data_IF_625339818745
#
_entry.id   IF_625339818745
#
_cell.length_a   1.000
_cell.length_b   1.000
_cell.length_c   1.000
_cell.angle_alpha   90.00
_cell.angle_beta   90.00
_cell.angle_gamma   90.00
#
_symmetry.space_group_name_H-M   'P 1'
#
loop_
_entity.id
_entity.type
_entity.pdbx_description
1 polymer ?
#
# COMPACT_ATOMS: atom_id res chain seq x y z
N UNK A 1 42.06 11.20 -44.42
CA UNK A 1 41.08 11.86 -43.35
C UNK A 1 39.85 10.86 -43.95
N UNK A 2 39.64 9.88 -43.19
CA UNK A 2 38.14 8.94 -43.44
C UNK A 2 37.84 8.08 -42.65
N UNK A 3 38.42 8.23 -41.46
CA UNK A 3 38.25 7.06 -40.12
C UNK A 3 37.30 7.80 -38.78
N UNK A 4 37.14 9.13 -38.86
CA UNK A 4 36.75 9.88 -37.60
C UNK A 4 34.95 10.02 -37.65
N UNK A 5 34.67 10.22 -38.95
CA UNK A 5 33.20 10.11 -38.72
C UNK A 5 32.10 8.95 -38.27
N UNK A 6 32.79 7.48 -38.23
CA UNK A 6 31.95 6.77 -37.78
C UNK A 6 31.93 6.54 -36.35
N UNK A 7 33.11 6.64 -35.73
CA UNK A 7 33.13 7.09 -33.74
C UNK A 7 32.31 8.07 -33.50
N UNK A 8 32.21 9.10 -33.83
CA UNK A 8 31.00 10.09 -33.50
C UNK A 8 29.66 10.37 -33.42
N UNK A 9 29.14 9.38 -34.31
CA UNK A 9 28.25 9.45 -34.30
C UNK A 9 27.44 7.74 -34.07
N UNK A 10 28.66 7.00 -33.68
CA UNK A 10 28.08 5.57 -33.05
C UNK A 10 27.61 6.02 -31.07
N UNK A 11 28.06 7.12 -31.01
CA UNK A 11 28.08 7.45 -29.44
C UNK A 11 27.22 8.07 -28.77
N UNK A 12 26.65 8.58 -29.92
CA UNK A 12 24.98 9.14 -29.08
C UNK A 12 23.77 8.14 -29.26
N UNK A 13 23.73 7.13 -30.71
CA UNK A 13 22.97 5.87 -31.09
C UNK A 13 23.26 4.93 -30.02
N UNK A 14 24.59 5.09 -29.46
CA UNK A 14 24.68 3.81 -28.14
C UNK A 14 23.93 4.31 -27.12
N UNK A 15 24.01 5.75 -26.45
CA UNK A 15 24.12 6.38 -25.04
C UNK A 15 22.00 6.28 -25.65
N UNK A 16 21.40 6.58 -26.62
CA UNK A 16 20.02 6.20 -26.56
C UNK A 16 19.64 5.00 -26.39
N UNK A 17 20.18 3.91 -26.97
CA UNK A 17 20.01 2.44 -27.11
C UNK A 17 19.98 2.15 -24.85
N UNK A 18 20.64 2.85 -24.52
CA UNK A 18 21.42 2.36 -23.32
C UNK A 18 20.25 3.50 -22.12
N UNK A 19 20.11 4.09 -22.41
CA UNK A 19 18.47 4.62 -21.49
C UNK A 19 17.14 4.11 -22.14
N UNK A 20 17.07 3.81 -23.03
CA UNK A 20 16.06 2.29 -23.23
C UNK A 20 15.77 1.33 -22.48
N UNK A 21 17.15 0.48 -22.35
CA UNK A 21 16.89 -0.15 -21.61
C UNK A 21 17.04 -0.06 -20.11
N UNK A 22 17.49 0.57 -19.67
CA UNK A 22 17.12 0.95 -18.25
C UNK A 22 15.74 1.08 -17.74
N UNK A 23 14.79 1.54 -18.34
CA UNK A 23 13.39 1.90 -18.13
C UNK A 23 12.40 0.81 -17.24
N UNK A 24 13.17 -0.81 -17.51
CA UNK A 24 12.44 -1.60 -17.03
C UNK A 24 12.37 -2.11 -15.63
N UNK A 25 12.98 -1.42 -14.84
CA UNK A 25 13.00 -1.13 -13.38
C UNK A 25 11.50 -1.32 -12.28
N UNK A 26 10.82 -2.06 -13.08
CA UNK A 26 9.35 -2.19 -12.35
C UNK A 26 9.59 -3.01 -11.33
N UNK A 27 8.80 -2.97 -10.40
CA UNK A 27 7.97 -3.30 -9.13
C UNK A 27 9.40 -4.73 -8.51
N UNK A 28 9.38 -3.78 -7.43
CA UNK A 28 9.53 -4.52 -5.78
C UNK A 28 8.36 -6.36 -5.77
N UNK A 29 8.77 -7.22 -6.45
CA UNK A 29 7.93 -7.85 -6.40
C UNK A 29 7.21 -8.41 -4.82
N UNK A 30 6.31 -7.89 -4.89
CA UNK A 30 5.38 -8.78 -3.70
C UNK A 30 5.21 -10.18 -3.80
N UNK A 31 6.17 -11.04 -2.98
CA UNK A 31 5.96 -12.39 -2.99
C UNK A 31 3.95 -12.29 -2.32
N UNK A 32 3.33 -13.00 -3.40
CA UNK A 32 2.24 -13.96 -2.81
C UNK A 32 2.66 -15.35 -2.03
N UNK A 33 2.69 -14.58 -0.38
CA UNK A 33 3.14 -15.73 0.20
C UNK A 33 2.23 -17.09 -0.28
N UNK A 34 2.80 -18.50 -0.67
CA UNK A 34 2.11 -19.85 -0.75
C UNK A 34 1.65 -20.00 0.76
N UNK A 35 2.11 -20.22 1.68
CA UNK A 35 1.87 -20.42 2.66
C UNK A 35 1.70 -19.45 3.72
N UNK A 36 0.85 -20.02 4.74
CA UNK A 36 -0.07 -18.63 5.79
C UNK A 36 0.90 -18.84 7.17
N UNK A 37 1.62 -18.15 7.24
CA UNK A 37 2.94 -17.94 8.67
C UNK A 37 1.67 -17.46 9.66
N UNK A 38 1.93 -18.68 10.86
CA UNK A 38 1.28 -18.04 11.69
C UNK A 38 2.08 -17.99 12.98
N UNK A 39 2.05 -16.26 13.07
CA UNK A 39 2.80 -15.57 13.83
C UNK A 39 2.38 -15.67 14.77
N UNK A 40 1.26 -16.42 15.40
CA UNK A 40 0.95 -16.00 16.91
C UNK A 40 0.28 -15.07 17.46
N UNK A 41 0.03 -13.97 16.52
CA UNK A 41 -0.86 -12.84 16.69
C UNK A 41 -2.51 -13.43 16.77
N UNK A 42 -3.12 -14.65 16.22
CA UNK A 42 -3.88 -14.71 16.56
C UNK A 42 -4.17 -16.29 17.79
N UNK A 43 -5.01 -16.21 18.49
CA UNK A 43 -4.32 -17.41 19.65
C UNK A 43 -4.96 -19.11 18.88
N UNK A 44 -5.96 -18.91 18.35
CA UNK A 44 -6.55 -19.70 17.87
C UNK A 44 -7.08 -19.53 16.14
N UNK A 45 -6.07 -20.54 15.40
CA UNK A 45 -6.46 -20.57 13.91
C UNK A 45 -7.54 -21.64 13.50
N UNK A 46 -7.87 -22.38 14.51
CA UNK A 46 -9.24 -23.12 13.68
C UNK A 46 -9.91 -23.20 13.06
N UNK A 47 -10.74 -21.86 13.44
CA UNK A 47 -12.00 -21.54 12.70
C UNK A 47 -11.57 -20.61 11.25
N UNK A 48 -10.18 -20.89 10.76
CA UNK A 48 -9.75 -20.51 9.49
C UNK A 48 -9.75 -21.00 8.66
N UNK A 49 -10.69 -20.76 7.27
CA UNK A 49 -10.23 -21.91 6.15
C UNK A 49 -9.33 -21.87 4.86
N UNK A 50 -8.88 -22.64 4.12
CA UNK A 50 -8.19 -22.02 2.94
C UNK A 50 -9.14 -21.35 2.17
N UNK A 51 -8.57 -19.91 1.47
CA UNK A 51 -8.91 -18.90 0.19
C UNK A 51 -9.33 -19.02 -0.93
N UNK A 52 -10.15 -18.74 -1.08
CA UNK A 52 -10.29 -19.43 -2.62
C UNK A 52 -9.72 -18.42 -3.92
N UNK A 53 -9.46 -18.24 -5.44
CA UNK A 53 -8.63 -17.25 -5.95
C UNK A 53 -9.44 -15.47 -5.61
N UNK A 54 -8.67 -14.56 -5.18
CA UNK A 54 -8.67 -13.37 -4.82
C UNK A 54 -8.82 -13.16 -3.24
N UNK A 55 -8.84 -14.43 -2.47
CA UNK A 55 -9.19 -14.38 -1.14
C UNK A 55 -7.57 -14.27 -0.62
N UNK A 56 -7.48 -13.67 0.63
CA UNK A 56 -6.47 -14.49 1.49
C UNK A 56 -5.95 -15.89 1.39
N UNK A 57 -4.45 -16.09 1.89
CA UNK A 57 -4.62 -17.86 1.85
C UNK A 57 -5.79 -18.09 3.07
N UNK A 58 -5.89 -17.51 4.44
CA UNK A 58 -6.49 -18.00 4.96
C UNK A 58 -7.86 -17.50 5.06
N UNK A 59 -9.02 -17.92 5.48
CA UNK A 59 -9.89 -16.56 5.41
C UNK A 59 -10.63 -17.13 7.05
N UNK A 60 -11.32 -16.72 7.50
CA UNK A 60 -12.59 -16.68 8.79
C UNK A 60 -13.82 -15.80 8.17
N UNK A 61 -15.47 -16.33 7.99
CA UNK A 61 -16.19 -15.57 8.00
C UNK A 61 -17.36 -16.06 8.35
N UNK A 62 -17.78 -15.38 9.71
CA UNK A 62 -19.07 -15.96 10.30
C UNK A 62 -20.59 -15.66 9.66
N UNK A 63 -20.97 -16.64 9.14
CA UNK A 63 -22.31 -16.90 8.45
C UNK A 63 -23.62 -16.36 8.87
N UNK A 64 -23.39 -16.26 10.61
CA UNK A 64 -25.04 -16.00 11.22
C UNK A 64 -24.52 -14.49 11.21
N UNK A 65 -23.68 -13.78 11.02
CA UNK A 65 -23.86 -12.26 11.06
C UNK A 65 -24.62 -12.10 9.72
N UNK A 66 -25.49 -10.92 10.10
CA UNK A 66 -26.05 -9.86 9.06
C UNK A 66 -24.89 -8.68 8.40
N UNK A 67 -23.91 -8.86 7.47
CA UNK A 67 -22.98 -8.14 7.05
C UNK A 67 -23.36 -6.79 6.31
N UNK A 68 -24.60 -7.13 5.99
CA UNK A 68 -25.41 -5.54 5.45
C UNK A 68 -25.80 -4.71 6.57
N UNK A 69 -25.69 -4.89 7.98
CA UNK A 69 -26.37 -3.98 8.97
C UNK A 69 -25.02 -3.25 9.55
N UNK A 70 -24.05 -3.67 8.61
CA UNK A 70 -22.95 -2.76 8.93
C UNK A 70 -22.34 -2.05 8.11
N UNK A 71 -23.05 -1.11 7.67
CA UNK A 71 -23.38 0.61 7.31
C UNK A 71 -22.55 1.61 7.52
N UNK A 72 -21.88 1.73 8.64
CA UNK A 72 -21.18 2.86 8.67
C UNK A 72 -19.63 2.48 9.43
N UNK A 73 -19.03 3.50 9.28
CA UNK A 73 -17.75 3.36 9.48
C UNK A 73 -17.04 4.21 10.55
N UNK A 74 -16.21 4.36 11.41
CA UNK A 74 -15.42 4.85 12.40
C UNK A 74 -14.06 5.41 11.50
N UNK A 75 -13.45 6.24 11.49
CA UNK A 75 -11.97 6.44 10.91
C UNK A 75 -11.53 7.13 11.67
N UNK A 76 -10.61 6.68 12.60
CA UNK A 76 -10.03 7.74 13.47
C UNK A 76 -8.87 8.28 12.30
N UNK A 77 -8.03 9.40 13.25
CA UNK A 77 -6.88 10.57 12.58
C UNK A 77 -5.63 9.62 11.94
N UNK A 78 -5.46 9.78 10.83
CA UNK A 78 -3.69 9.29 10.96
C UNK A 78 -2.66 9.64 11.68
N UNK A 79 -2.30 9.24 12.20
CA UNK A 79 -1.03 9.10 13.31
C UNK A 79 -0.03 8.70 11.97
N UNK A 80 1.09 9.72 12.57
CA UNK A 80 2.29 9.56 12.02
C UNK A 80 3.47 9.73 13.43
N UNK A 81 4.52 8.24 13.28
CA UNK A 81 4.73 7.58 14.29
C UNK A 81 6.32 7.71 13.74
N UNK A 82 7.31 7.83 14.86
CA UNK A 82 8.67 8.21 14.83
C UNK A 82 9.32 7.92 16.65
N UNK A 83 10.53 7.08 15.71
CA UNK A 83 11.58 6.72 16.89
C UNK A 83 12.38 7.67 17.11
N UNK A 84 13.26 8.09 17.99
CA UNK A 84 14.22 8.76 18.67
C UNK A 84 15.43 8.88 17.42
N UNK A 85 15.76 8.35 16.47
CA UNK A 85 16.78 8.61 15.51
C UNK A 85 15.83 8.80 14.18
N UNK A 86 14.73 8.80 14.06
CA UNK A 86 14.28 9.53 12.83
C UNK A 86 14.44 9.97 12.41
N UNK A 87 14.88 10.48 10.85
CA UNK A 87 15.20 11.58 9.89
C UNK A 87 14.16 12.55 10.05
N UNK A 88 13.06 12.19 10.77
CA UNK A 88 11.81 13.25 10.76
C UNK A 88 12.28 14.38 11.81
N UNK A 89 12.41 15.58 11.25
CA UNK A 89 12.69 16.33 11.91
C UNK A 89 11.64 17.04 12.50
N UNK A 90 11.22 18.12 13.47
CA UNK A 90 10.56 18.78 14.11
C UNK A 90 10.10 20.17 12.83
N UNK A 91 11.06 20.74 12.77
CA UNK A 91 10.81 21.54 11.22
C UNK A 91 9.81 20.84 10.40
N UNK A 92 9.17 19.70 10.17
CA UNK A 92 8.41 18.97 8.99
C UNK A 92 6.84 18.94 9.55
N UNK A 93 7.14 19.25 10.52
CA UNK A 93 5.54 19.02 11.32
C UNK A 93 4.25 19.43 10.60
N UNK A 94 4.20 20.94 10.27
CA UNK A 94 3.11 21.03 9.14
C UNK A 94 2.98 20.26 7.98
N UNK A 95 4.01 19.84 7.34
CA UNK A 95 3.56 19.01 6.70
C UNK A 95 3.48 17.92 6.11
N UNK A 96 3.63 16.81 7.46
CA UNK A 96 3.26 16.08 8.00
C UNK A 96 2.08 15.85 8.33
N UNK A 97 1.67 16.78 8.97
CA UNK A 97 0.48 16.93 9.34
C UNK A 97 -0.32 17.33 8.38
N UNK A 98 -0.24 17.74 7.65
CA UNK A 98 -1.20 17.78 5.98
C UNK A 98 -1.08 16.72 4.77
N UNK A 99 0.48 16.00 5.38
CA UNK A 99 -0.20 14.79 4.55
C UNK A 99 -1.13 13.50 5.35
N UNK A 100 -1.23 13.39 7.13
CA UNK A 100 -1.99 12.92 7.55
C UNK A 100 -3.51 13.13 7.47
N UNK A 101 -3.70 14.36 6.92
CA UNK A 101 -4.96 15.04 6.50
C UNK A 101 -5.45 15.01 5.50
N UNK A 102 -4.67 14.86 4.72
CA UNK A 102 -5.06 14.19 3.56
C UNK A 102 -5.03 12.93 2.90
N UNK A 103 -4.12 11.91 3.80
CA UNK A 103 -4.79 10.77 3.85
C UNK A 103 -6.19 10.33 4.81
N UNK A 104 -6.19 10.85 5.70
CA UNK A 104 -7.69 10.61 5.88
C UNK A 104 -8.67 11.32 4.99
N UNK A 105 -8.65 12.42 4.20
CA UNK A 105 -9.55 12.70 3.36
C UNK A 105 -10.07 12.07 2.44
N UNK A 106 -8.80 11.23 1.71
CA UNK A 106 -8.94 10.66 0.89
C UNK A 106 -9.52 9.02 1.43
N UNK A 107 -9.56 8.87 2.50
CA UNK A 107 -9.88 7.33 3.14
C UNK A 107 -11.19 7.62 3.02
N UNK A 108 -11.49 8.72 3.85
CA UNK A 108 -13.47 9.15 4.01
C UNK A 108 -13.40 8.97 2.77
N UNK A 109 -13.37 9.57 1.76
CA UNK A 109 -13.51 9.75 0.47
C UNK A 109 -14.06 8.62 -0.56
N UNK A 110 -13.26 7.54 0.04
CA UNK A 110 -13.42 6.53 -0.83
C UNK A 110 -14.23 5.44 -0.01
N UNK A 111 -14.69 5.74 1.65
CA UNK A 111 -15.66 4.97 2.14
C UNK A 111 -17.08 5.42 1.95
N UNK A 112 -17.09 7.06 1.70
CA UNK A 112 -18.27 7.33 1.76
C UNK A 112 -19.44 6.76 0.75
N UNK A 113 -19.03 6.27 -0.51
CA UNK A 113 -20.13 5.85 -1.32
C UNK A 113 -20.83 4.81 -0.28
N UNK A 114 -19.95 3.56 0.36
CA UNK A 114 -20.91 2.06 0.59
C UNK A 114 -20.84 2.42 1.88
N UNK A 115 -20.41 3.25 2.50
CA UNK A 115 -20.46 3.64 4.07
C UNK A 115 -21.03 5.05 4.62
N UNK A 116 -22.04 5.55 6.14
CA UNK A 116 -21.63 6.57 7.17
C UNK A 116 -20.79 6.38 7.61
N UNK A 117 -20.23 7.54 7.13
CA UNK A 117 -19.25 8.15 8.05
C UNK A 117 -19.49 8.40 9.53
N UNK A 118 -19.45 7.97 11.12
CA UNK A 118 -19.62 8.52 11.99
C UNK A 118 -19.03 8.86 13.19
N UNK A 119 -18.63 9.26 14.35
CA UNK A 119 -17.63 9.78 14.93
C UNK A 119 -17.96 9.04 16.39
N UNK A 120 -19.53 7.88 16.43
CA UNK A 120 -19.49 7.24 17.82
C UNK A 120 -19.92 5.79 17.44
N UNK A 121 -19.87 4.68 17.86
CA UNK A 121 -20.05 2.85 18.21
C UNK A 121 -21.62 3.17 17.82
N UNK A 122 -22.03 2.14 17.22
CA UNK A 122 -23.37 1.82 17.50
C UNK A 122 -23.72 1.13 18.70
N UNK A 123 -25.21 1.22 19.07
CA UNK A 123 -25.29 0.23 19.94
C UNK A 123 -24.99 -1.22 19.83
#
# INVERSE_FOLDING_TARGET
>A
MMMKCAHRLAIPFVLSCVVLLGSFGGCAKTQQMHEPLKTGFLEDYSMLRPGQEGEALLVYKNQKVDWKSYDKAIVDSVTIWRDKDSPLKEEWKADLQQLADYFWDKLVKALMPNYKIVSKPGP
#
